data_IF_062416180991
#
_entry.id   IF_062416180991
#
_cell.length_a   1.000
_cell.length_b   1.000
_cell.length_c   1.000
_cell.angle_alpha   90.00
_cell.angle_beta   90.00
_cell.angle_gamma   90.00
#
_symmetry.space_group_name_H-M   'P 1'
#
loop_
_entity.id
_entity.type
_entity.pdbx_description
1 polymer ?
#
# COMPACT_ATOMS: atom_id res chain seq x y z
N UNK A 1 -26.09 -15.49 5.95
CA UNK A 1 -25.26 -15.62 7.08
C UNK A 1 -25.75 -14.60 8.56
N UNK A 2 -25.51 -15.59 9.94
CA UNK A 2 -26.04 -14.99 11.16
C UNK A 2 -25.73 -13.75 11.58
N UNK A 3 -26.29 -13.18 12.16
CA UNK A 3 -25.49 -11.45 12.74
C UNK A 3 -24.37 -11.62 13.36
N UNK A 4 -23.84 -12.63 14.41
CA UNK A 4 -23.24 -13.32 14.93
C UNK A 4 -21.96 -13.90 14.65
N UNK A 5 -22.30 -14.54 13.08
CA UNK A 5 -21.06 -15.09 11.92
C UNK A 5 -20.33 -13.55 11.33
N UNK A 6 -21.08 -12.66 10.85
CA UNK A 6 -20.89 -11.07 10.53
C UNK A 6 -19.95 -10.48 11.05
N UNK A 7 -20.37 -10.53 12.48
CA UNK A 7 -19.66 -9.52 13.69
C UNK A 7 -18.48 -10.43 13.70
N UNK A 8 -18.43 -11.79 13.94
CA UNK A 8 -17.01 -12.75 14.27
C UNK A 8 -15.91 -12.23 13.28
N UNK A 9 -16.50 -12.49 12.26
CA UNK A 9 -15.71 -12.74 10.84
C UNK A 9 -14.97 -11.40 10.87
N UNK A 10 -15.84 -9.79 11.09
CA UNK A 10 -15.16 -8.96 11.31
C UNK A 10 -14.30 -8.32 12.02
N UNK A 11 -14.71 -9.15 13.17
CA UNK A 11 -13.68 -8.53 14.44
C UNK A 11 -12.40 -9.81 14.07
N UNK A 12 -12.27 -11.12 13.42
CA UNK A 12 -11.60 -11.86 13.38
C UNK A 12 -10.55 -10.59 12.40
N UNK A 13 -11.04 -10.71 10.88
CA UNK A 13 -10.10 -10.04 10.10
C UNK A 13 -10.02 -8.70 10.23
N UNK A 14 -10.32 -7.56 11.02
CA UNK A 14 -9.61 -6.34 12.42
C UNK A 14 -8.40 -6.50 12.70
N UNK A 15 -8.63 -7.86 13.85
CA UNK A 15 -7.41 -8.23 14.17
C UNK A 15 -6.08 -8.72 13.79
N UNK A 16 -6.46 -9.66 12.37
CA UNK A 16 -5.69 -10.17 11.42
C UNK A 16 -4.92 -8.55 10.80
N UNK A 17 -5.89 -8.16 10.41
CA UNK A 17 -5.51 -6.90 9.54
C UNK A 17 -4.74 -5.53 10.00
N UNK A 18 -4.90 -5.96 11.38
CA UNK A 18 -4.23 -4.81 12.49
C UNK A 18 -2.97 -5.16 12.57
N UNK A 19 -2.48 -6.30 12.33
CA UNK A 19 -0.66 -6.51 12.33
C UNK A 19 0.23 -5.68 11.48
N UNK A 20 0.68 -4.36 12.71
CA UNK A 20 1.78 -3.17 11.52
C UNK A 20 2.94 -4.03 11.15
N UNK A 21 2.96 -4.95 10.42
CA UNK A 21 4.29 -5.38 9.59
C UNK A 21 5.16 -3.71 9.40
N UNK A 22 4.78 -3.08 8.91
CA UNK A 22 5.44 -2.19 8.35
C UNK A 22 6.37 -1.06 9.36
N UNK A 23 5.54 -1.35 10.54
CA UNK A 23 6.27 -1.21 12.24
C UNK A 23 7.33 -1.55 12.49
N UNK A 24 6.39 -2.79 12.70
CA UNK A 24 7.52 -4.06 13.70
C UNK A 24 9.16 -4.18 12.75
N UNK A 25 9.02 -3.99 11.33
CA UNK A 25 9.86 -4.74 10.46
C UNK A 25 10.85 -3.74 10.58
N UNK A 26 10.40 -2.40 10.39
CA UNK A 26 10.88 -0.86 10.77
C UNK A 26 12.07 -0.98 11.69
N UNK A 27 11.19 -0.81 13.04
CA UNK A 27 11.46 -0.97 14.29
C UNK A 27 12.32 -1.89 14.21
N UNK A 28 12.36 -3.20 14.31
CA UNK A 28 13.44 -3.98 14.01
C UNK A 28 14.78 -4.35 13.33
N UNK A 29 14.64 -3.76 11.98
CA UNK A 29 15.86 -3.93 11.24
C UNK A 29 16.41 -2.97 11.12
N UNK A 30 15.74 -1.41 11.17
CA UNK A 30 16.43 -0.20 11.14
C UNK A 30 16.26 0.69 12.81
N UNK A 31 15.87 0.26 13.65
CA UNK A 31 15.77 1.21 14.82
C UNK A 31 14.54 2.15 14.90
N UNK A 32 14.47 2.56 13.41
CA UNK A 32 13.40 3.87 13.12
C UNK A 32 12.17 3.56 13.55
N UNK A 33 11.68 4.73 13.70
CA UNK A 33 9.63 4.36 13.63
C UNK A 33 9.46 4.73 12.49
N UNK A 34 9.06 4.30 11.80
CA UNK A 34 8.33 4.36 10.13
C UNK A 34 7.51 5.34 10.14
N UNK A 35 6.52 5.48 11.55
CA UNK A 35 6.06 7.11 11.74
C UNK A 35 6.25 7.99 11.68
N UNK A 36 7.74 8.18 11.81
CA UNK A 36 8.43 9.57 12.24
C UNK A 36 8.83 10.30 10.68
N UNK A 37 9.00 9.37 9.67
CA UNK A 37 9.54 9.53 8.55
C UNK A 37 8.52 9.35 7.26
N UNK A 38 8.48 10.03 6.30
CA UNK A 38 8.40 10.46 4.84
C UNK A 38 6.36 10.71 5.17
N UNK A 39 5.84 9.49 4.58
CA UNK A 39 4.50 9.56 5.07
C UNK A 39 3.91 9.67 5.66
N UNK A 40 4.49 8.80 6.53
CA UNK A 40 4.68 8.36 8.00
C UNK A 40 3.26 7.57 8.47
N UNK A 41 3.52 7.12 7.68
CA UNK A 41 2.24 5.95 7.17
C UNK A 41 3.26 4.49 7.49
N UNK A 42 2.44 3.32 7.32
CA UNK A 42 3.57 2.21 7.94
C UNK A 42 3.23 1.01 6.40
N UNK A 43 2.88 1.32 5.60
CA UNK A 43 2.91 0.63 4.50
C UNK A 43 4.29 0.51 3.49
N UNK A 44 4.26 -0.52 2.65
CA UNK A 44 5.51 -0.84 2.48
C UNK A 44 5.92 0.40 1.32
N UNK A 45 5.15 1.18 0.49
CA UNK A 45 5.97 2.34 0.36
C UNK A 45 6.64 3.14 0.76
N UNK A 46 6.11 3.85 2.10
CA UNK A 46 7.27 4.06 2.59
C UNK A 46 8.29 3.29 3.31
N UNK A 47 7.81 2.47 3.28
CA UNK A 47 8.97 1.39 4.09
C UNK A 47 10.45 1.22 3.35
N UNK A 48 9.71 1.49 1.55
CA UNK A 48 10.31 1.46 0.85
C UNK A 48 11.64 2.34 0.52
N UNK A 49 11.11 3.80 0.70
CA UNK A 49 11.80 4.84 0.77
C UNK A 49 13.04 4.99 1.90
N UNK A 50 12.86 4.35 3.26
CA UNK A 50 13.56 4.60 4.26
C UNK A 50 14.74 2.99 4.35
N UNK A 51 13.95 2.36 3.72
CA UNK A 51 14.77 0.77 4.72
C UNK A 51 15.09 -0.10 3.03
N UNK A 52 14.80 0.52 1.97
CA UNK A 52 15.19 -0.31 0.45
C UNK A 52 14.39 -1.49 -0.16
N UNK A 53 14.08 -1.41 -1.15
CA UNK A 53 13.35 -2.30 -1.72
C UNK A 53 12.90 -3.89 -1.28
N UNK A 54 14.35 -4.58 -0.64
CA UNK A 54 13.59 -5.95 0.18
C UNK A 54 13.04 -5.54 1.25
N UNK A 55 12.92 -4.57 2.10
CA UNK A 55 12.21 -4.13 2.84
C UNK A 55 10.61 -3.93 2.53
N UNK A 56 10.63 -3.39 1.39
CA UNK A 56 9.41 -2.64 0.70
C UNK A 56 8.67 -4.20 0.40
N UNK A 57 9.27 -5.60 -0.10
CA UNK A 57 8.81 -6.56 -0.60
C UNK A 57 8.54 -7.97 0.79
N UNK A 58 9.21 -7.56 1.63
CA UNK A 58 8.86 -8.20 3.02
C UNK A 58 7.41 -7.95 3.65
N UNK A 59 6.94 -6.51 3.56
CA UNK A 59 6.40 -5.63 4.79
C UNK A 59 4.81 -5.97 3.27
N UNK A 60 5.21 -5.91 1.52
CA UNK A 60 3.66 -5.71 1.01
C UNK A 60 3.33 -7.59 0.68
N UNK A 61 4.07 -8.31 0.91
CA UNK A 61 4.36 -10.02 0.85
C UNK A 61 3.47 -9.71 2.30
N UNK A 62 3.61 -9.72 3.33
CA UNK A 62 2.97 -9.78 4.67
C UNK A 62 1.66 -9.06 4.67
N UNK A 63 1.37 -7.71 4.04
CA UNK A 63 0.17 -6.52 4.08
C UNK A 63 -0.81 -7.89 3.38
N UNK A 64 -0.36 -8.20 1.75
CA UNK A 64 -0.82 -9.12 1.00
C UNK A 64 -1.54 -10.21 1.99
N UNK A 65 -0.68 -10.77 2.66
CA UNK A 65 -0.82 -12.47 3.38
C UNK A 65 -1.95 -12.38 4.45
N UNK A 66 -1.61 -11.32 5.56
CA UNK A 66 -3.04 -10.86 6.45
C UNK A 66 -4.63 -10.59 5.39
N UNK A 67 -4.31 -9.96 4.55
CA UNK A 67 -5.52 -10.05 3.96
C UNK A 67 -6.07 -11.30 2.95
N UNK A 68 -4.94 -11.91 2.96
CA UNK A 68 -5.37 -13.04 1.95
C UNK A 68 -6.09 -14.07 3.05
N UNK A 69 -5.52 -14.52 3.75
CA UNK A 69 -5.77 -14.96 5.23
C UNK A 69 -7.15 -14.78 6.10
N UNK A 70 -7.43 -13.42 6.28
CA UNK A 70 -8.55 -12.55 6.27
C UNK A 70 -9.90 -13.42 5.58
N UNK A 71 -9.53 -13.11 4.12
CA UNK A 71 -10.61 -13.44 3.30
C UNK A 71 -10.93 -14.70 3.43
N UNK A 72 -9.75 -15.68 3.58
CA UNK A 72 -9.71 -17.20 2.95
C UNK A 72 -10.42 -17.95 4.34
N UNK A 73 -10.16 -17.24 5.49
CA UNK A 73 -10.98 -17.72 6.91
C UNK A 73 -12.73 -17.40 6.56
N UNK A 74 -12.77 -16.16 6.32
CA UNK A 74 -13.94 -16.26 5.59
C UNK A 74 -14.96 -16.57 4.85
N UNK A 75 -14.01 -17.13 3.81
CA UNK A 75 -14.92 -18.02 2.42
C UNK A 75 -15.05 -19.13 2.91
N UNK A 76 -13.77 -19.87 3.73
CA UNK A 76 -13.65 -21.33 4.50
C UNK A 76 -15.15 -21.18 5.47
N UNK A 77 -15.46 -20.40 6.09
CA UNK A 77 -16.79 -20.29 6.97
C UNK A 77 -18.02 -19.86 6.85
N UNK A 78 -18.24 -19.05 6.03
CA UNK A 78 -19.34 -17.83 5.21
C UNK A 78 -19.39 -18.12 3.80
N UNK A 79 -18.55 -18.62 2.80
CA UNK A 79 -18.82 -18.66 1.45
C UNK A 79 -18.16 -17.00 1.33
N UNK A 80 -18.35 -16.75 -0.18
CA UNK A 80 -18.33 -15.23 -0.63
C UNK A 80 -18.38 -14.29 -0.23
N UNK A 81 -19.60 -14.25 0.63
CA UNK A 81 -19.83 -12.93 1.56
C UNK A 81 -19.21 -13.03 2.71
N UNK A 82 -18.89 -14.50 3.44
CA UNK A 82 -18.36 -14.24 4.86
C UNK A 82 -17.02 -13.62 4.49
N UNK A 83 -15.52 -14.86 3.14
CA UNK A 83 -14.44 -13.42 2.82
C UNK A 83 -15.13 -11.95 2.14
N UNK A 84 -15.76 -11.54 2.09
CA UNK A 84 -16.04 -10.31 1.48
C UNK A 84 -16.39 -9.47 3.14
N UNK A 85 -16.50 -10.10 4.02
CA UNK A 85 -17.20 -9.36 5.63
C UNK A 85 -15.63 -9.72 5.95
N UNK A 86 -15.21 -10.74 6.36
CA UNK A 86 -13.38 -10.78 7.27
C UNK A 86 -12.42 -9.98 6.44
N UNK A 87 -12.76 -9.90 4.96
CA UNK A 87 -11.61 -8.82 4.17
C UNK A 87 -11.97 -7.50 4.70
N UNK A 88 -13.32 -7.11 4.31
CA UNK A 88 -13.72 -5.29 5.61
C UNK A 88 -12.73 -5.03 6.39
N UNK A 89 -13.21 -6.13 7.45
CA UNK A 89 -12.28 -5.86 8.38
C UNK A 89 -11.12 -5.72 8.70
N UNK A 90 -10.42 -6.82 8.06
CA UNK A 90 -8.57 -6.50 7.63
C UNK A 90 -8.64 -5.32 6.38
N UNK A 91 -9.27 -4.46 6.05
CA UNK A 91 -8.32 -3.07 5.43
C UNK A 91 -8.49 -2.38 6.53
N UNK A 92 -10.06 -2.26 7.25
CA UNK A 92 -10.14 -1.04 8.27
C UNK A 92 -9.06 -1.33 9.42
N UNK A 93 -8.90 -2.82 9.80
CA UNK A 93 -7.76 -2.73 11.12
C UNK A 93 -6.19 -2.53 9.82
N UNK A 94 -5.90 -2.78 9.03
CA UNK A 94 -4.70 -2.19 8.31
C UNK A 94 -5.01 -0.62 8.37
N UNK A 95 -5.72 0.08 8.26
CA UNK A 95 -5.98 1.87 8.25
C UNK A 95 -5.61 2.20 9.55
N UNK A 96 -6.88 1.66 10.81
CA UNK A 96 -6.81 1.72 11.83
C UNK A 96 -5.95 0.75 13.10
N UNK A 97 -5.12 0.10 13.00
CA UNK A 97 -4.37 -0.89 13.23
C UNK A 97 -4.52 -1.09 15.65
N UNK A 98 -5.44 -2.27 15.64
CA UNK A 98 -5.40 -2.17 17.17
C UNK A 98 -4.48 -2.21 17.74
N UNK A 99 -3.36 -2.79 17.24
CA UNK A 99 -1.38 -2.75 17.95
C UNK A 99 -0.68 -1.38 18.08
N UNK A 100 -1.29 -0.62 17.47
CA UNK A 100 -0.42 0.96 17.46
C UNK A 100 -1.54 1.95 17.89
N UNK A 101 -2.99 1.51 18.89
CA UNK A 101 -3.21 2.82 19.36
C UNK A 101 -4.41 2.79 18.73
N UNK A 102 -5.06 2.33 17.45
CA UNK A 102 -5.67 3.03 16.44
C UNK A 102 -5.26 4.43 16.01
N UNK A 103 -3.90 4.58 16.25
CA UNK A 103 -3.53 5.71 15.40
C UNK A 103 -3.39 4.99 13.63
N UNK A 104 -2.92 6.24 13.34
CA UNK A 104 -3.02 5.89 11.46
C UNK A 104 -1.75 4.45 11.47
N UNK A 105 -2.16 3.76 10.63
CA UNK A 105 -2.02 2.76 10.00
C UNK A 105 -1.20 2.62 8.40
N UNK A 106 -1.55 1.93 7.21
CA UNK A 106 -1.42 2.08 5.97
C UNK A 106 -2.73 2.71 5.27
N UNK A 107 -2.65 2.46 4.00
CA UNK A 107 -3.27 2.66 2.81
C UNK A 107 -4.12 1.94 2.18
N UNK A 108 -4.34 0.83 3.28
CA UNK A 108 -5.00 -0.89 2.54
C UNK A 108 -4.93 -1.40 1.29
N UNK A 109 -3.71 -0.67 0.21
CA UNK A 109 -3.88 -1.43 -0.97
C UNK A 109 -3.34 -2.62 -1.47
N UNK A 110 -2.12 -3.21 -0.28
CA UNK A 110 -1.60 -4.42 -0.39
C UNK A 110 -2.72 -5.34 0.24
N UNK A 111 -3.46 -5.00 0.95
CA UNK A 111 -4.04 -6.11 1.89
C UNK A 111 -5.48 -6.08 0.92
N UNK A 112 -5.91 -4.75 0.29
CA UNK A 112 -7.22 -5.27 -0.60
C UNK A 112 -6.00 -5.94 -1.83
N UNK A 113 -5.29 -5.90 -2.51
CA UNK A 113 -4.40 -7.25 -3.48
C UNK A 113 -4.67 -8.54 -2.24
N UNK A 114 -4.33 -8.74 -1.14
CA UNK A 114 -4.55 -10.02 -0.79
C UNK A 114 -5.99 -10.53 -0.89
N UNK A 115 -7.19 -9.66 -0.06
CA UNK A 115 -7.87 -9.99 -0.13
C UNK A 115 -8.92 -10.45 -1.71
N UNK A 116 -8.40 -9.66 -2.65
CA UNK A 116 -9.01 -10.11 -3.87
C UNK A 116 -8.06 -10.45 -4.58
N UNK A 117 -7.36 -11.49 -4.24
CA UNK A 117 -6.20 -12.53 -4.53
C UNK A 117 -7.51 -13.80 -4.05
N UNK A 118 -8.08 -13.86 -3.12
CA UNK A 118 -8.94 -14.65 -2.70
C UNK A 118 -10.62 -14.72 -3.30
N UNK A 119 -11.16 -13.60 -3.39
CA UNK A 119 -12.15 -13.53 -3.94
C UNK A 119 -12.24 -13.39 -5.51
N UNK A 120 -11.16 -13.18 -5.96
CA UNK A 120 -11.46 -12.66 -7.47
C UNK A 120 -9.83 -13.12 -7.88
N UNK A 121 -8.95 -13.83 -8.18
CA UNK A 121 -7.40 -14.26 -8.39
C UNK A 121 -7.06 -13.46 -9.60
N UNK A 122 -7.77 -13.70 -10.71
CA UNK A 122 -7.23 -13.01 -12.19
C UNK A 122 -7.80 -11.28 -12.52
N UNK A 123 -8.37 -11.26 -11.64
CA UNK A 123 -8.92 -9.41 -11.26
C UNK A 123 -7.20 -9.09 -10.69
N UNK A 124 -7.23 -9.79 -9.63
CA UNK A 124 -6.06 -9.42 -8.84
C UNK A 124 -4.38 -9.54 -9.16
N UNK A 125 -4.52 -10.72 -10.14
CA UNK A 125 -3.11 -10.68 -10.51
C UNK A 125 -2.53 -9.66 -11.65
N UNK A 126 -4.09 -9.34 -12.53
CA UNK A 126 -4.24 -8.19 -13.50
C UNK A 126 -4.45 -6.60 -13.12
N UNK A 127 -4.62 -6.75 -12.07
CA UNK A 127 -4.64 -5.50 -11.11
C UNK A 127 -2.95 -5.39 -10.55
N UNK A 128 -2.24 -6.10 -10.21
CA UNK A 128 -0.81 -6.43 -9.54
C UNK A 128 0.39 -6.13 -10.53
N UNK A 129 -0.64 -6.56 -12.08
CA UNK A 129 0.02 -6.42 -12.65
C UNK A 129 0.20 -4.71 -13.54
N UNK A 130 -0.88 -4.22 -13.88
CA UNK A 130 -1.29 -2.61 -14.08
C UNK A 130 -0.96 -2.10 -12.93
N UNK A 131 -0.23 -2.19 -11.52
CA UNK A 131 0.37 -1.19 -10.56
C UNK A 131 2.10 -0.94 -11.36
N UNK A 132 2.48 -2.44 -11.24
CA UNK A 132 3.88 -3.00 -11.25
C UNK A 132 4.09 -1.45 -12.99
N UNK A 133 3.22 -1.51 -13.84
CA UNK A 133 3.29 -0.76 -15.28
C UNK A 133 2.89 0.52 -15.01
N UNK A 134 1.84 1.25 -14.03
CA UNK A 134 1.98 2.31 -13.54
C UNK A 134 3.14 2.81 -12.95
N UNK A 135 3.35 2.18 -12.03
CA UNK A 135 4.63 2.41 -11.37
C UNK A 135 6.51 2.69 -12.18
N UNK A 136 6.27 1.79 -12.79
CA UNK A 136 7.66 2.00 -13.89
C UNK A 136 7.48 2.84 -14.82
N UNK A 137 5.67 3.22 -15.04
CA UNK A 137 6.05 4.44 -15.90
C UNK A 137 6.13 6.01 -15.42
N UNK A 138 5.31 6.00 -14.69
CA UNK A 138 5.12 6.93 -14.16
C UNK A 138 6.18 7.63 -12.74
N UNK A 139 6.88 6.63 -11.88
CA UNK A 139 7.81 6.53 -10.57
C UNK A 139 6.69 6.94 -9.45
N UNK A 140 5.31 6.94 -9.33
CA UNK A 140 4.60 7.71 -8.34
C UNK A 140 4.20 6.13 -7.88
N UNK A 141 4.71 5.99 -6.73
CA UNK A 141 3.89 4.48 -6.15
C UNK A 141 1.84 5.40 -5.38
N UNK A 142 1.90 6.27 -5.70
CA UNK A 142 0.49 6.85 -5.28
C UNK A 142 -0.38 6.84 -6.62
N UNK A 143 -0.01 7.38 -8.05
CA UNK A 143 -0.47 7.34 -9.01
C UNK A 143 -0.76 5.86 -9.44
N UNK A 144 -0.06 4.75 -9.16
CA UNK A 144 0.04 3.26 -9.66
C UNK A 144 -1.67 2.85 -8.76
N UNK A 145 -0.92 3.01 -7.31
CA UNK A 145 -1.78 2.68 -6.38
C UNK A 145 -3.61 3.11 -7.07
N UNK A 146 -3.95 4.31 -6.70
CA UNK A 146 -5.35 4.75 -7.25
C UNK A 146 -5.93 4.23 -8.96
N UNK A 147 -4.60 3.92 -9.71
CA UNK A 147 -4.94 3.61 -10.81
C UNK A 147 -5.71 2.01 -10.86
N UNK A 148 -5.06 1.52 -10.62
CA UNK A 148 -4.70 -0.21 -9.88
C UNK A 148 -6.01 -0.23 -9.08
N UNK A 149 -6.46 0.42 -8.51
CA UNK A 149 -7.33 0.16 -7.19
C UNK A 149 -8.73 0.60 -8.12
N UNK A 150 -9.26 1.60 -9.47
CA UNK A 150 -9.92 1.95 -10.36
C UNK A 150 -10.01 0.75 -10.93
N UNK A 151 -9.08 0.01 -11.04
CA UNK A 151 -9.69 -0.55 -12.16
C UNK A 151 -9.85 -2.35 -11.99
N UNK A 152 -9.49 -2.36 -10.64
CA UNK A 152 -10.03 -3.75 -9.63
C UNK A 152 -11.65 -4.34 -10.07
N UNK A 153 -12.43 -3.12 -9.53
CA UNK A 153 -14.40 -3.47 -9.93
C UNK A 153 -14.23 -3.81 -11.45
N UNK A 154 -14.02 -3.32 -12.25
CA UNK A 154 -14.53 -3.64 -13.34
C UNK A 154 -13.89 -5.14 -13.82
N UNK A 155 -12.58 -5.30 -13.60
CA UNK A 155 -11.54 -6.22 -13.57
C UNK A 155 -12.72 -7.50 -12.98
N UNK A 156 -13.20 -7.54 -11.72
CA UNK A 156 -14.09 -8.41 -10.76
C UNK A 156 -15.11 -8.29 -11.57
N UNK A 157 -16.06 -7.80 -12.32
CA UNK A 157 -17.16 -7.93 -13.06
C UNK A 157 -16.69 -8.72 -14.89
N UNK A 158 -15.58 -8.18 -15.13
CA UNK A 158 -15.40 -9.23 -16.44
C UNK A 158 -14.75 -10.42 -15.78
N UNK A 159 -14.64 -10.61 -14.85
CA UNK A 159 -13.95 -11.94 -14.55
C UNK A 159 -15.02 -13.01 -14.24
N UNK A 160 -16.16 -12.20 -14.07
CA UNK A 160 -17.17 -12.92 -13.40
C UNK A 160 -17.31 -12.98 -11.93
N UNK A 161 -17.17 -11.98 -11.44
CA UNK A 161 -17.07 -12.24 -10.25
C UNK A 161 -18.53 -11.45 -9.50
N UNK A 162 -18.94 -12.30 -8.29
CA UNK A 162 -20.23 -11.42 -7.99
C UNK A 162 -20.49 -10.00 -7.41
N UNK A 163 -21.74 -9.82 -7.54
CA UNK A 163 -21.94 -8.06 -6.84
C UNK A 163 -21.42 -7.72 -5.51
N UNK A 164 -21.63 -8.86 -4.44
CA UNK A 164 -20.85 -8.55 -3.25
C UNK A 164 -19.51 -8.54 -3.37
N UNK A 165 -18.66 -8.98 -4.74
CA UNK A 165 -17.00 -8.44 -4.89
C UNK A 165 -16.73 -7.70 -5.48
N UNK A 166 -17.70 -7.11 -6.15
CA UNK A 166 -17.67 -5.75 -6.89
C UNK A 166 -18.09 -4.59 -6.00
N UNK A 167 -19.49 -4.42 -5.09
CA UNK A 167 -19.31 -3.60 -4.45
C UNK A 167 -17.91 -3.25 -3.32
N UNK A 168 -17.45 -4.66 -2.85
CA UNK A 168 -16.55 -4.48 -1.80
C UNK A 168 -15.17 -4.12 -2.79
N UNK A 169 -14.89 -4.50 -3.51
CA UNK A 169 -13.60 -3.78 -4.31
C UNK A 169 -13.84 -2.25 -4.81
N UNK A 170 -15.27 -1.77 -5.10
CA UNK A 170 -15.67 -0.55 -5.31
C UNK A 170 -15.52 0.64 -4.30
N UNK A 171 -15.63 -0.25 -3.18
CA UNK A 171 -15.82 0.34 -1.39
C UNK A 171 -14.30 0.42 -1.28
N UNK A 172 -13.49 -0.36 -1.48
CA UNK A 172 -11.92 -0.51 -1.32
C UNK A 172 -11.25 0.62 -2.02
N UNK A 173 -11.81 0.92 -3.57
CA UNK A 173 -11.18 1.87 -4.16
C UNK A 173 -11.19 2.98 -3.99
N UNK A 174 -12.75 3.19 -3.37
CA UNK A 174 -13.12 4.99 -3.06
C UNK A 174 -12.33 4.99 -1.65
N UNK A 175 -12.23 4.12 -0.77
CA UNK A 175 -11.19 4.33 0.36
C UNK A 175 -9.88 4.18 -0.22
N UNK A 176 -8.79 3.49 -0.88
CA UNK A 176 -8.37 3.64 -1.21
C UNK A 176 -7.72 5.15 -1.63
N UNK A 177 -8.94 6.01 -2.77
CA UNK A 177 -8.64 7.01 -2.83
C UNK A 177 -8.08 8.10 -1.97
N UNK A 178 -9.55 7.99 -1.03
CA UNK A 178 -9.40 8.89 -0.05
C UNK A 178 -8.85 9.03 0.95
N UNK A 179 -7.64 7.55 1.42
CA UNK A 179 -6.29 7.68 1.77
C UNK A 179 -5.23 7.96 0.88
N UNK A 180 -4.96 8.38 -0.18
CA UNK A 180 -4.49 8.71 -1.11
C UNK A 180 -4.71 10.67 -0.75
N UNK A 181 -5.45 11.08 -0.47
CA UNK A 181 -6.01 12.79 -0.42
C UNK A 181 -4.89 13.74 -0.80
N UNK A 182 -3.77 13.50 0.97
CA UNK A 182 -2.42 14.08 0.57
C UNK A 182 -1.67 13.36 -0.72
N UNK A 183 -1.59 12.50 -1.29
CA UNK A 183 -0.72 12.59 -1.96
C UNK A 183 -1.48 13.32 -3.87
N UNK A 184 -2.30 13.35 -3.26
CA UNK A 184 -3.22 13.47 -4.80
C UNK A 184 -2.55 15.15 -4.81
N UNK A 185 -3.16 15.71 -3.48
CA UNK A 185 -2.85 17.30 -3.62
C UNK A 185 -0.72 17.53 -3.50
N UNK A 186 0.06 16.48 -3.30
CA UNK A 186 1.37 17.04 -3.49
C UNK A 186 1.43 16.43 -5.29
N UNK A 187 0.74 15.86 -5.90
CA UNK A 187 0.83 15.70 -7.50
C UNK A 187 0.64 16.54 -7.80
N UNK A 188 -0.77 17.30 -7.62
CA UNK A 188 -0.86 19.03 -7.83
C UNK A 188 0.16 19.49 -7.89
N UNK A 189 0.54 19.98 -7.05
CA UNK A 189 1.74 20.60 -6.72
C UNK A 189 2.93 20.42 -7.08
N UNK A 190 2.62 18.94 -8.00
CA UNK A 190 4.43 18.77 -8.19
C UNK A 190 5.09 18.28 -7.45
N UNK A 191 4.91 18.13 -6.28
CA UNK A 191 5.88 17.86 -4.78
C UNK A 191 5.50 16.31 -4.51
N UNK A 192 4.78 15.56 -5.19
CA UNK A 192 5.13 14.00 -4.95
C UNK A 192 6.35 13.69 -5.00
N UNK A 193 6.43 12.60 -3.87
CA UNK A 193 8.08 11.84 -3.97
C UNK A 193 7.76 10.69 -5.36
N UNK A 194 9.30 11.15 -6.17
CA UNK A 194 9.34 9.97 -7.02
C UNK A 194 10.05 9.07 -6.78
N UNK A 195 9.50 7.72 -7.23
CA UNK A 195 10.24 6.40 -6.80
C UNK A 195 12.09 6.54 -7.82
N UNK A 196 12.85 6.38 -6.95
CA UNK A 196 13.98 5.60 -7.37
C UNK A 196 14.08 4.77 -7.67
N UNK A 197 13.94 4.30 -9.01
CA UNK A 197 13.94 3.07 -9.66
C UNK A 197 15.74 2.97 -9.92
N UNK A 198 16.15 2.37 -9.26
CA UNK A 198 17.91 2.02 -9.14
C UNK A 198 17.54 1.13 -10.35
N UNK A 199 17.71 1.33 -11.47
CA UNK A 199 17.97 -0.32 -12.53
C UNK A 199 19.19 -0.82 -12.49
N UNK A 200 19.68 -1.69 -12.34
CA UNK A 200 21.84 -2.32 -12.59
C UNK A 200 22.14 -1.44 -13.92
N UNK A 201 22.92 -1.07 -13.58
CA UNK A 201 23.80 -0.27 -15.05
C UNK A 201 23.48 0.95 -15.50
N UNK A 202 22.39 1.93 -15.00
CA UNK A 202 22.56 3.15 -15.16
C UNK A 202 22.57 4.27 -13.92
N UNK A 203 24.14 3.94 -13.73
CA UNK A 203 24.93 5.39 -13.41
C UNK A 203 24.48 6.44 -13.85
N UNK A 204 23.49 7.44 -13.45
CA UNK A 204 23.99 8.67 -13.85
C UNK A 204 24.48 9.10 -12.41
N UNK A 205 25.83 9.43 -12.60
CA UNK A 205 26.39 10.51 -11.70
C UNK A 205 25.76 11.66 -11.47
N UNK A 206 25.34 11.38 -10.57
CA UNK A 206 25.11 12.63 -9.82
C UNK A 206 25.62 13.58 -9.19
N UNK A 207 26.45 14.87 -9.41
CA UNK A 207 27.44 15.59 -9.27
C UNK A 207 28.22 15.75 -8.04
N UNK A 208 28.86 15.49 -7.47
CA UNK A 208 29.31 15.21 -5.86
C UNK A 208 29.38 16.58 -5.79
N UNK A 209 28.94 16.70 -4.29
CA UNK A 209 28.75 17.51 -3.38
C UNK A 209 29.72 18.89 -3.13
N UNK A 210 31.36 18.52 -3.89
CA UNK A 210 32.58 18.92 -3.78
C UNK A 210 32.70 20.07 -5.10
N UNK A 211 31.75 19.65 -6.26
CA UNK A 211 31.65 20.80 -7.01
C UNK A 211 30.84 22.54 -7.31
N UNK A 212 30.12 21.96 -5.94
CA UNK A 212 29.23 23.34 -5.49
C UNK A 212 30.16 23.94 -4.63
N UNK A 213 31.23 23.81 -3.38
CA UNK A 213 31.97 24.52 -3.23
C UNK A 213 32.80 25.07 -3.71
N UNK A 214 33.03 25.00 -4.73
CA UNK A 214 34.17 25.68 -5.46
C UNK A 214 34.17 26.55 -5.99
N UNK A 215 32.50 26.74 -6.47
CA UNK A 215 31.88 28.39 -7.36
C UNK A 215 31.40 29.17 -6.10
N UNK A 216 31.85 29.13 -4.83
CA UNK A 216 31.87 29.84 -3.82
C UNK A 216 33.12 30.84 -3.29
N UNK A 217 34.14 30.56 -3.51
CA UNK A 217 35.51 30.99 -2.73
C UNK A 217 35.90 31.99 -4.33
N UNK A 218 35.36 32.53 -5.22
CA UNK A 218 35.67 33.68 -5.81
C UNK A 218 35.31 34.98 -5.37
N UNK A 219 35.73 35.79 -4.57
CA UNK A 219 36.30 37.21 -4.17
C UNK A 219 36.73 37.62 -5.06
N UNK A 220 36.02 38.79 -5.42
CA UNK A 220 37.17 39.64 -6.22
C UNK A 220 38.14 40.31 -5.54
N UNK A 221 38.95 40.75 -6.17
CA UNK A 221 40.18 41.46 -5.94
C UNK A 221 39.63 43.17 -5.53
N UNK A 222 40.00 43.11 -4.56
CA UNK A 222 39.87 44.85 -4.32
C UNK A 222 40.73 45.59 -4.70
N UNK A 223 40.50 46.64 -5.40
CA UNK A 223 41.51 48.27 -5.74
C UNK A 223 41.05 49.11 -4.94
#
# INVERSE_FOLDING_TARGET
>A
MSLLTIVLLGVAGYVLGSLPWGYWLSRFFTGKDIREVGSRGTGAANVWRHAGFKMFFAVALLDIGKGSAAAAIGLATAGPSGAVVAGAGALVGHWRPLFLGFKRGGKIVATTVGVALVIAPLASVVMAALWWMVLVATRYTSVASITASLALPPLVLMFGGSWPEVAFTAGAAIAIIALHRANIERLMRGTENRFALRLPGLHRHAPTPIAAAAASDRTPPVR
#
